data_IF_351564663159
#
_entry.id   IF_351564663159
#
_cell.length_a   1.000
_cell.length_b   1.000
_cell.length_c   1.000
_cell.angle_alpha   90.00
_cell.angle_beta   90.00
_cell.angle_gamma   90.00
#
_symmetry.space_group_name_H-M   'P 1'
#
loop_
_entity.id
_entity.type
_entity.pdbx_description
1 polymer ?
#
# COMPACT_ATOMS: atom_id res chain seq x y z
N UNK A 1 7.25 -24.09 13.64
CA UNK A 1 5.95 -24.16 12.57
C UNK A 1 6.74 -23.69 11.02
N UNK A 2 6.27 -24.47 9.91
CA UNK A 2 6.97 -23.92 8.49
C UNK A 2 5.66 -22.53 8.69
N UNK A 3 6.34 -21.68 7.62
CA UNK A 3 5.57 -20.44 7.77
C UNK A 3 4.92 -20.53 5.97
N UNK A 4 3.79 -21.21 5.87
CA UNK A 4 3.01 -21.28 4.45
C UNK A 4 2.18 -20.21 3.95
N UNK A 5 1.36 -19.66 4.46
CA UNK A 5 0.66 -18.11 4.26
C UNK A 5 0.99 -17.02 5.42
N UNK A 6 1.11 -15.89 4.69
CA UNK A 6 0.90 -14.99 5.28
C UNK A 6 -0.04 -14.84 6.88
N UNK A 7 -1.02 -15.38 7.03
CA UNK A 7 -1.50 -15.55 8.07
C UNK A 7 -0.19 -16.13 9.28
N UNK A 8 0.29 -17.34 8.86
CA UNK A 8 0.70 -17.59 9.77
C UNK A 8 2.52 -16.94 10.90
N UNK A 9 2.44 -16.10 9.62
CA UNK A 9 3.53 -14.52 9.54
C UNK A 9 2.94 -13.66 10.98
N UNK A 10 1.37 -13.27 10.58
CA UNK A 10 0.25 -12.68 11.43
C UNK A 10 0.72 -13.15 12.56
N UNK A 11 0.27 -14.40 12.80
CA UNK A 11 0.32 -15.35 14.32
C UNK A 11 1.39 -15.21 14.89
N UNK A 12 2.75 -15.29 14.49
CA UNK A 12 3.41 -15.43 14.74
C UNK A 12 4.43 -14.35 15.47
N UNK A 13 4.21 -13.39 14.56
CA UNK A 13 4.11 -11.99 15.14
C UNK A 13 3.17 -11.22 16.38
N UNK A 14 2.19 -11.77 16.44
CA UNK A 14 1.31 -11.60 17.76
C UNK A 14 2.23 -12.08 18.95
N UNK A 15 2.83 -13.51 18.55
CA UNK A 15 2.96 -14.14 19.57
C UNK A 15 4.34 -13.24 20.37
N UNK A 16 5.03 -12.98 19.27
CA UNK A 16 6.87 -12.99 19.32
C UNK A 16 7.02 -10.88 19.67
N UNK A 17 6.07 -10.23 19.13
CA UNK A 17 6.24 -8.54 19.23
C UNK A 17 5.79 -8.68 20.48
N UNK A 18 6.50 -7.46 20.73
CA UNK A 18 5.24 -7.07 22.67
C UNK A 18 4.34 -6.24 22.48
N UNK A 19 3.42 -6.13 23.25
CA UNK A 19 1.97 -6.08 23.13
C UNK A 19 2.08 -4.41 22.59
N UNK A 20 2.79 -3.96 22.91
CA UNK A 20 2.47 -2.16 22.71
C UNK A 20 2.98 -2.13 20.94
N UNK A 21 3.88 -3.27 20.78
CA UNK A 21 4.54 -3.01 19.07
C UNK A 21 3.59 -3.34 17.93
N UNK A 22 2.80 -5.17 18.72
CA UNK A 22 2.12 -5.41 18.17
C UNK A 22 0.33 -4.55 17.57
N UNK A 23 0.18 -4.02 18.62
CA UNK A 23 -1.30 -3.33 18.70
C UNK A 23 -0.91 -2.06 17.68
N UNK A 24 0.50 -1.51 17.87
CA UNK A 24 0.70 -0.02 16.57
C UNK A 24 0.73 -0.56 15.58
N UNK A 25 1.01 -1.97 15.20
CA UNK A 25 1.01 -2.52 13.45
C UNK A 25 -0.78 -2.89 13.36
N UNK A 26 -0.92 -3.78 14.30
CA UNK A 26 -2.14 -4.28 14.19
C UNK A 26 -3.83 -3.41 14.28
N UNK A 27 -3.37 -2.31 14.66
CA UNK A 27 -4.37 -1.05 14.75
C UNK A 27 -4.87 -0.63 13.68
N UNK A 28 -6.03 -0.34 13.80
CA UNK A 28 -6.86 0.29 12.61
C UNK A 28 -7.84 1.18 13.84
N UNK A 29 -8.95 2.59 12.46
CA UNK A 29 -9.10 3.38 13.48
C UNK A 29 -10.16 2.77 14.47
N UNK A 30 -10.78 3.76 15.21
CA UNK A 30 -11.92 3.28 16.37
C UNK A 30 -12.31 2.19 16.48
N UNK A 31 -13.72 1.72 15.73
CA UNK A 31 -14.15 0.25 15.58
C UNK A 31 -13.37 -0.78 15.16
N UNK A 32 -12.38 -0.60 14.10
CA UNK A 32 -11.85 -1.21 13.22
C UNK A 32 -12.29 -1.51 11.70
N UNK A 33 -13.74 -1.23 11.55
CA UNK A 33 -14.76 -1.54 10.85
C UNK A 33 -13.64 -1.34 9.29
N UNK A 34 -13.37 -0.81 8.79
CA UNK A 34 -12.76 -0.41 7.37
C UNK A 34 -11.70 -1.19 7.45
N UNK A 35 -10.80 -1.65 8.77
CA UNK A 35 -9.61 -2.23 8.60
C UNK A 35 -10.24 -4.14 8.52
N UNK A 36 -11.34 -4.40 9.16
CA UNK A 36 -11.44 -5.44 8.71
C UNK A 36 -12.43 -6.11 7.62
N UNK A 37 -13.19 -5.16 6.84
CA UNK A 37 -13.95 -4.74 6.01
C UNK A 37 -12.72 -5.25 4.69
N UNK A 38 -11.54 -4.26 4.47
CA UNK A 38 -10.57 -4.63 3.95
C UNK A 38 -10.14 -5.81 3.27
N UNK A 39 -10.36 -6.65 4.59
CA UNK A 39 -9.68 -8.82 4.07
C UNK A 39 -11.16 -9.25 3.55
N UNK A 40 -12.64 -8.74 4.26
CA UNK A 40 -13.61 -9.13 4.06
C UNK A 40 -14.20 -8.98 2.38
N UNK A 41 -13.73 -8.19 2.43
CA UNK A 41 -13.84 -7.62 0.70
C UNK A 41 -13.35 -8.25 -0.54
N UNK A 42 -12.09 -8.68 -0.31
CA UNK A 42 -11.56 -9.71 -1.34
C UNK A 42 -12.19 -10.81 -1.46
N UNK A 43 -12.81 -11.29 -0.49
CA UNK A 43 -13.80 -12.56 0.04
C UNK A 43 -15.31 -12.66 -0.66
N UNK A 44 -16.01 -11.14 -1.44
CA UNK A 44 -16.94 -10.97 -2.20
C UNK A 44 -16.72 -11.36 -3.76
N UNK A 45 -15.59 -10.84 -3.80
CA UNK A 45 -15.24 -11.22 -5.30
C UNK A 45 -14.96 -12.89 -5.92
N UNK A 46 -14.98 -13.00 -6.82
CA UNK A 46 -15.13 -14.32 -7.66
C UNK A 46 -14.65 -14.46 -8.73
N UNK A 47 -13.27 -14.98 -8.89
CA UNK A 47 -12.56 -15.46 -10.09
C UNK A 47 -13.94 -16.31 -10.97
N UNK A 48 -13.27 -16.03 -12.44
CA UNK A 48 -13.70 -16.57 -13.51
C UNK A 48 -12.99 -17.85 -14.16
N UNK A 49 -12.73 -18.63 -14.17
CA UNK A 49 -11.15 -19.51 -14.42
C UNK A 49 -11.67 -19.68 -16.03
N UNK A 50 -11.00 -19.73 -16.49
CA UNK A 50 -11.13 -20.15 -18.17
C UNK A 50 -10.30 -21.19 -18.66
N UNK A 51 -11.00 -22.25 -19.08
CA UNK A 51 -10.31 -23.58 -19.08
C UNK A 51 -9.44 -23.60 -20.33
N UNK A 52 -8.61 -25.03 -19.97
CA UNK A 52 -7.64 -25.73 -21.65
C UNK A 52 -7.07 -24.35 -22.39
N UNK A 53 -6.54 -23.34 -21.34
CA UNK A 53 -5.76 -22.27 -21.98
C UNK A 53 -4.19 -23.13 -21.41
N UNK A 54 -3.37 -22.71 -22.50
CA UNK A 54 -1.48 -23.16 -22.06
C UNK A 54 -1.22 -21.90 -21.57
N UNK A 55 -0.77 -22.76 -20.01
CA UNK A 55 -0.13 -22.01 -18.85
C UNK A 55 1.12 -22.67 -18.39
N UNK A 56 1.32 -23.50 -19.41
CA UNK A 56 2.62 -24.26 -19.56
C UNK A 56 3.70 -22.87 -18.67
N UNK A 57 3.64 -21.59 -19.34
CA UNK A 57 4.71 -20.84 -19.16
C UNK A 57 3.97 -19.68 -18.29
N UNK A 58 4.39 -19.11 -17.38
CA UNK A 58 3.77 -18.03 -17.04
C UNK A 58 5.05 -16.79 -16.62
N UNK A 59 4.16 -15.59 -17.26
CA UNK A 59 5.41 -14.32 -17.00
C UNK A 59 4.51 -13.38 -16.06
N UNK A 60 5.06 -13.53 -14.49
CA UNK A 60 4.50 -12.43 -13.59
C UNK A 60 4.86 -11.22 -13.69
N UNK A 61 6.07 -11.07 -14.74
CA UNK A 61 6.50 -9.43 -14.98
C UNK A 61 5.47 -8.59 -15.14
N UNK A 62 6.30 -7.04 -14.81
CA UNK A 62 5.19 -6.23 -15.02
C UNK A 62 5.88 -5.01 -14.88
N UNK A 63 5.60 -3.49 -15.51
CA UNK A 63 6.00 -2.30 -15.47
C UNK A 63 5.57 -1.16 -14.37
N UNK A 64 6.25 -1.23 -13.36
CA UNK A 64 5.38 0.38 -12.65
C UNK A 64 6.43 1.58 -13.02
N UNK A 65 5.86 2.61 -13.46
CA UNK A 65 6.53 3.57 -13.63
C UNK A 65 7.37 3.46 -14.80
N UNK A 66 7.22 2.94 -15.45
CA UNK A 66 8.22 2.49 -16.83
C UNK A 66 9.22 1.36 -16.40
N UNK A 67 9.53 1.35 -15.12
CA UNK A 67 10.71 0.21 -14.41
C UNK A 67 9.81 -1.06 -14.47
N UNK A 68 10.91 -2.14 -15.02
CA UNK A 68 10.50 -3.31 -14.84
C UNK A 68 10.55 -4.46 -13.18
N UNK A 69 9.60 -4.80 -12.83
CA UNK A 69 9.46 -5.47 -11.87
C UNK A 69 9.10 -7.43 -12.00
N UNK A 70 9.50 -8.07 -11.10
CA UNK A 70 9.38 -9.34 -11.10
C UNK A 70 8.30 -10.04 -11.06
N UNK A 71 6.96 -9.50 -10.00
CA UNK A 71 5.65 -9.75 -10.37
C UNK A 71 5.11 -8.65 -9.04
N UNK A 72 3.58 -7.94 -9.47
CA UNK A 72 3.01 -6.83 -9.55
C UNK A 72 2.70 -6.69 -7.81
N UNK A 73 3.97 -6.70 -7.04
CA UNK A 73 3.74 -7.24 -5.60
C UNK A 73 4.48 -5.85 -5.07
N UNK A 74 4.74 -5.00 -4.51
CA UNK A 74 5.48 -4.14 -3.75
C UNK A 74 5.07 -3.88 -2.15
N UNK A 75 5.90 -3.11 -1.62
CA UNK A 75 5.72 -3.16 0.06
C UNK A 75 5.18 -1.83 0.37
N UNK A 76 4.10 -1.29 0.54
CA UNK A 76 3.89 -0.59 1.18
C UNK A 76 4.37 0.41 2.32
N UNK A 77 4.54 1.96 2.50
CA UNK A 77 5.21 2.75 3.56
C UNK A 77 4.48 2.52 4.88
N UNK A 78 5.37 1.44 5.73
CA UNK A 78 4.82 1.10 6.61
C UNK A 78 6.34 1.85 7.98
N UNK A 79 6.00 2.39 8.73
CA UNK A 79 6.82 3.60 9.95
C UNK A 79 7.34 2.49 10.70
N UNK A 80 8.30 2.59 11.43
CA UNK A 80 9.35 2.14 12.21
C UNK A 80 9.48 0.82 12.66
N UNK A 81 9.93 -0.27 11.46
CA UNK A 81 10.40 -1.22 10.88
C UNK A 81 11.65 -2.16 11.97
N UNK A 82 12.18 -1.22 12.89
CA UNK A 82 13.42 -1.65 14.10
C UNK A 82 12.89 -2.12 15.26
N UNK A 83 11.15 -1.74 15.53
CA UNK A 83 10.55 -2.02 16.59
C UNK A 83 9.93 -4.13 16.19
N UNK A 84 10.12 -4.23 15.00
CA UNK A 84 10.14 -5.21 14.80
C UNK A 84 11.50 -6.35 14.64
N UNK A 85 12.46 -5.70 13.99
CA UNK A 85 13.60 -6.96 13.66
C UNK A 85 14.38 -5.17 14.00
N UNK A 86 15.51 -5.62 14.21
CA UNK A 86 16.84 -4.47 14.26
C UNK A 86 17.46 -4.39 13.43
N UNK A 87 17.68 -4.41 12.52
CA UNK A 87 18.12 -4.24 11.08
C UNK A 87 17.02 -3.54 10.08
N UNK A 88 15.48 -3.32 10.67
CA UNK A 88 14.73 -3.05 10.58
C UNK A 88 13.95 -2.60 8.72
N UNK A 89 14.03 -1.04 8.36
CA UNK A 89 14.13 -0.80 6.90
C UNK A 89 15.30 -1.50 6.21
N UNK A 90 16.00 -1.56 6.38
CA UNK A 90 17.58 -2.01 5.67
C UNK A 90 17.19 -3.54 5.08
N UNK A 91 17.07 -4.65 6.41
CA UNK A 91 16.43 -5.91 5.76
C UNK A 91 15.19 -5.72 4.54
N UNK A 92 14.16 -4.61 4.90
CA UNK A 92 13.12 -4.48 4.24
C UNK A 92 14.14 -4.50 2.38
N UNK A 93 14.55 -3.14 2.55
CA UNK A 93 15.47 -3.06 1.97
C UNK A 93 16.00 -4.02 0.48
N UNK A 94 17.02 -4.97 1.17
CA UNK A 94 17.56 -6.06 0.56
C UNK A 94 17.08 -6.76 0.17
N UNK A 95 15.37 -7.17 0.70
CA UNK A 95 14.70 -8.18 0.37
C UNK A 95 13.91 -7.65 -0.92
N UNK A 96 13.47 -6.50 -0.55
CA UNK A 96 12.99 -5.80 -1.99
C UNK A 96 13.67 -6.29 -3.72
N UNK A 97 15.33 -5.72 -2.72
CA UNK A 97 16.01 -5.71 -3.89
C UNK A 97 16.43 -7.46 -4.75
N UNK A 98 16.57 -8.14 -3.91
CA UNK A 98 16.80 -9.63 -4.02
C UNK A 98 15.85 -10.17 -5.00
N UNK A 99 14.38 -9.68 -4.83
CA UNK A 99 13.12 -10.27 -5.75
C UNK A 99 12.71 -9.02 -6.87
N UNK A 100 13.67 -7.92 -7.01
CA UNK A 100 13.18 -6.78 -7.99
C UNK A 100 11.86 -6.40 -8.01
N UNK A 101 11.51 -5.92 -6.73
CA UNK A 101 9.96 -5.33 -6.59
C UNK A 101 10.31 -3.92 -6.18
N UNK A 102 9.31 -3.09 -6.12
CA UNK A 102 8.88 -1.86 -5.51
C UNK A 102 9.18 -1.39 -3.92
N UNK A 103 9.68 -1.15 -3.59
CA UNK A 103 9.77 -0.75 -1.73
C UNK A 103 9.46 0.68 -1.52
N UNK A 104 8.51 1.20 -1.28
CA UNK A 104 7.99 2.53 -0.96
C UNK A 104 8.44 2.86 0.84
N UNK A 105 9.57 3.46 0.69
CA UNK A 105 9.94 3.66 2.23
C UNK A 105 9.27 4.98 3.03
N UNK A 106 9.09 4.70 4.33
CA UNK A 106 8.31 5.65 5.20
C UNK A 106 8.47 6.74 5.11
N UNK A 107 8.79 8.17 5.62
CA UNK A 107 8.96 9.50 5.98
C UNK A 107 9.56 8.85 7.54
N UNK A 108 8.94 8.29 8.55
CA UNK A 108 8.68 7.66 9.76
C UNK A 108 9.39 6.61 10.18
N UNK A 109 10.62 6.09 8.87
CA UNK A 109 11.47 5.22 8.90
C UNK A 109 12.54 5.49 10.27
N UNK A 110 13.11 4.26 10.83
CA UNK A 110 14.01 3.72 11.79
C UNK A 110 15.21 3.80 11.31
N UNK A 111 15.60 3.13 9.57
CA UNK A 111 16.23 3.40 9.04
C UNK A 111 16.76 5.02 8.64
N UNK A 112 17.93 5.54 8.13
CA UNK A 112 17.44 6.78 7.55
C UNK A 112 17.66 6.33 5.69
N UNK A 113 17.34 6.93 5.26
CA UNK A 113 17.21 7.00 3.37
C UNK A 113 18.57 6.37 3.20
N UNK A 114 19.83 7.40 3.56
CA UNK A 114 21.06 6.63 3.21
C UNK A 114 21.59 5.54 3.52
N UNK A 115 20.93 5.10 4.70
CA UNK A 115 21.07 3.79 5.39
C UNK A 115 20.68 2.54 4.64
N UNK A 116 19.15 3.39 3.92
CA UNK A 116 18.53 1.72 3.35
C UNK A 116 19.31 2.13 2.00
N UNK A 117 19.57 3.07 1.21
CA UNK A 117 20.22 3.02 -0.01
C UNK A 117 21.82 1.98 -0.34
N UNK A 118 22.13 2.70 0.87
CA UNK A 118 23.26 1.94 0.87
C UNK A 118 23.33 0.23 1.32
N UNK A 119 22.39 -0.16 1.82
CA UNK A 119 22.30 -1.26 1.96
C UNK A 119 21.84 -2.33 0.77
N UNK A 120 21.08 -1.84 0.43
CA UNK A 120 20.46 -2.06 -1.20
C UNK A 120 20.99 -1.09 -2.22
N UNK A 121 21.73 -1.19 -2.97
CA UNK A 121 22.32 0.16 -3.75
C UNK A 121 21.59 -0.10 -5.09
N UNK A 122 20.63 -1.09 -5.84
CA UNK A 122 20.30 -1.21 -6.72
C UNK A 122 18.71 -1.57 -6.74
N UNK A 123 18.09 -1.07 -5.14
CA UNK A 123 16.34 -1.41 -5.05
C UNK A 123 15.71 -0.49 -5.48
N UNK A 124 14.52 -0.99 -6.27
CA UNK A 124 13.32 0.16 -6.89
C UNK A 124 12.94 0.61 -5.63
N UNK A 125 12.81 1.81 -5.61
CA UNK A 125 12.94 2.79 -4.42
C UNK A 125 12.03 3.79 -4.51
N UNK A 126 10.59 3.79 -3.99
CA UNK A 126 10.08 5.15 -3.95
C UNK A 126 9.81 5.58 -2.04
N UNK A 127 9.84 6.98 -1.87
CA UNK A 127 9.57 7.74 -0.80
C UNK A 127 7.85 8.05 -0.85
N UNK A 128 8.01 7.53 0.31
CA UNK A 128 6.48 8.08 0.92
C UNK A 128 6.63 9.55 1.71
N UNK A 129 6.05 10.28 1.42
CA UNK A 129 6.11 12.18 1.62
C UNK A 129 4.89 12.37 2.69
N UNK A 130 5.08 12.65 3.61
CA UNK A 130 3.69 14.11 3.98
C UNK A 130 4.46 15.38 3.81
N UNK A 131 3.44 16.39 3.83
CA UNK A 131 3.93 17.64 3.84
C UNK A 131 3.47 18.17 4.86
N UNK A 132 4.25 18.99 5.42
CA UNK A 132 4.82 19.37 7.09
C UNK A 132 4.36 20.89 6.94
N UNK A 133 3.93 21.51 7.98
CA UNK A 133 3.82 22.97 7.93
C UNK A 133 4.82 23.83 7.71
N UNK A 134 6.34 23.36 8.23
CA UNK A 134 7.51 24.01 7.95
C UNK A 134 7.66 23.08 6.55
N UNK A 135 7.35 23.97 5.55
CA UNK A 135 7.62 22.89 3.92
C UNK A 135 8.62 22.95 3.73
N UNK A 136 9.81 23.70 4.21
CA UNK A 136 11.37 23.13 4.27
C UNK A 136 11.33 22.04 4.35
N UNK A 137 11.19 21.15 5.58
CA UNK A 137 11.16 20.18 6.11
C UNK A 137 10.37 18.89 4.72
N UNK A 138 9.40 19.31 4.18
CA UNK A 138 9.42 18.50 2.95
C UNK A 138 9.93 18.83 1.74
N UNK A 139 10.47 19.80 1.18
CA UNK A 139 11.63 20.25 0.68
C UNK A 139 13.02 19.66 0.62
N UNK A 140 13.59 19.94 2.06
CA UNK A 140 15.14 18.77 1.88
C UNK A 140 14.78 17.47 1.95
N UNK A 141 13.37 16.94 2.57
CA UNK A 141 13.34 15.55 2.31
C UNK A 141 13.20 15.09 1.12
N UNK A 142 12.34 15.95 0.01
CA UNK A 142 12.32 15.35 -1.48
C UNK A 142 13.43 15.73 -2.10
N UNK A 143 14.44 16.71 -1.79
CA UNK A 143 15.86 17.07 -2.85
C UNK A 143 16.91 15.39 -2.17
N UNK A 144 16.58 15.60 -0.84
CA UNK A 144 17.44 14.41 -0.03
C UNK A 144 17.27 13.11 -0.75
N UNK A 145 16.13 12.58 -1.05
CA UNK A 145 15.61 11.17 -1.62
C UNK A 145 15.79 11.39 -3.15
N UNK A 146 15.76 12.54 -4.19
CA UNK A 146 16.24 12.61 -5.54
C UNK A 146 17.61 12.71 -5.47
N UNK A 147 17.95 13.08 -4.70
CA UNK A 147 19.74 12.86 -4.75
C UNK A 147 20.10 11.39 -4.77
N UNK A 148 19.28 10.66 -3.72
CA UNK A 148 19.52 9.39 -3.59
C UNK A 148 19.37 8.29 -4.17
N UNK A 149 18.52 8.73 -5.50
CA UNK A 149 18.22 7.77 -6.53
C UNK A 149 16.92 7.35 -6.68
N UNK A 150 16.50 7.41 -5.27
CA UNK A 150 14.64 7.36 -5.32
C UNK A 150 13.57 7.54 -6.62
N UNK A 151 12.44 6.83 -7.02
CA UNK A 151 11.90 6.82 -8.40
C UNK A 151 11.01 7.17 -8.40
N UNK A 152 10.25 7.72 -7.45
CA UNK A 152 9.02 8.53 -6.99
C UNK A 152 9.19 8.79 -5.79
N UNK A 153 8.38 9.79 -5.88
CA UNK A 153 7.23 10.35 -4.87
C UNK A 153 6.17 9.87 -4.06
N UNK A 154 5.69 9.35 -3.19
CA UNK A 154 4.43 8.96 -2.96
C UNK A 154 3.83 9.58 -2.00
N UNK A 155 2.92 10.96 -2.23
CA UNK A 155 2.42 11.87 -1.28
C UNK A 155 0.97 11.40 -0.48
N UNK A 156 1.23 11.36 0.48
CA UNK A 156 -0.25 10.89 1.46
C UNK A 156 -1.04 11.77 1.52
N UNK A 157 -1.99 11.28 1.18
CA UNK A 157 -3.29 13.12 1.21
C UNK A 157 -3.95 12.65 2.33
N UNK A 158 -4.64 11.55 2.95
CA UNK A 158 -5.62 11.01 3.49
C UNK A 158 -5.15 11.34 5.34
N UNK A 159 -4.32 11.76 5.48
CA UNK A 159 -4.00 11.63 7.44
C UNK A 159 -3.29 13.32 7.03
N UNK A 160 -4.22 14.66 6.98
CA UNK A 160 -4.63 15.81 7.61
C UNK A 160 -4.05 16.10 8.94
N UNK A 161 -4.89 14.75 9.47
CA UNK A 161 -4.80 14.28 11.31
C UNK A 161 -4.49 13.19 11.37
N UNK A 162 -3.56 12.67 12.03
CA UNK A 162 -3.62 11.64 12.76
C UNK A 162 -5.11 10.53 13.49
N UNK A 163 -5.39 9.67 12.50
CA UNK A 163 -6.41 8.56 12.61
C UNK A 163 -6.72 7.92 14.17
N UNK A 164 -8.15 7.89 15.00
CA UNK A 164 -7.61 7.45 16.40
C UNK A 164 -7.66 5.76 16.70
N UNK A 165 -6.50 5.65 16.81
CA UNK A 165 -6.00 4.37 17.60
C UNK A 165 -5.72 4.03 19.00
N UNK A 166 -7.48 3.19 18.88
CA UNK A 166 -7.14 3.30 20.76
C UNK A 166 -6.60 2.70 21.88
N UNK A 167 -6.13 1.46 20.48
CA UNK A 167 -4.92 0.37 21.41
C UNK A 167 -3.62 1.48 21.34
N UNK A 168 -2.89 2.11 20.70
CA UNK A 168 -1.85 3.15 20.85
C UNK A 168 -2.12 4.28 22.26
N UNK A 169 -3.57 4.82 22.26
CA UNK A 169 -3.96 5.26 23.62
C UNK A 169 -3.59 4.21 24.71
N UNK A 170 -4.06 3.64 24.69
CA UNK A 170 -4.94 2.50 25.83
C UNK A 170 -2.64 2.00 26.35
N UNK A 171 -1.72 1.79 25.35
CA UNK A 171 -0.93 1.36 25.68
C UNK A 171 0.29 2.34 25.91
N UNK A 172 -0.63 3.69 25.69
CA UNK A 172 0.54 5.06 25.80
C UNK A 172 1.73 5.17 24.93
N UNK A 173 1.18 4.25 23.67
CA UNK A 173 2.45 3.92 22.45
C UNK A 173 3.33 5.18 22.42
N UNK A 174 4.86 4.92 22.53
CA UNK A 174 5.57 5.42 22.38
C UNK A 174 6.88 4.76 21.47
N UNK A 175 7.70 5.74 20.46
CA UNK A 175 8.71 5.25 20.46
C UNK A 175 10.05 4.51 21.00
N UNK A 176 10.37 3.31 21.44
CA UNK A 176 11.44 3.18 22.47
C UNK A 176 12.71 4.21 22.45
N UNK A 177 13.13 4.39 23.67
CA UNK A 177 14.12 5.57 23.56
C UNK A 177 15.77 5.34 22.80
N UNK A 178 15.50 4.21 22.39
CA UNK A 178 16.45 3.46 21.42
C UNK A 178 16.61 3.87 19.40
N UNK A 179 15.48 4.06 20.12
CA UNK A 179 15.28 4.08 18.02
C UNK A 179 14.48 5.82 18.33
N UNK A 180 14.38 6.14 17.02
CA UNK A 180 13.75 7.54 16.20
C UNK A 180 13.94 7.68 14.81
N UNK A 181 13.14 8.54 14.55
CA UNK A 181 12.57 9.01 13.24
C UNK A 181 13.96 9.32 12.30
N UNK A 182 14.94 8.45 11.93
CA UNK A 182 16.31 8.92 11.58
C UNK A 182 16.27 9.84 9.95
N UNK A 183 15.34 9.54 9.81
CA UNK A 183 14.88 10.97 8.21
C UNK A 183 14.54 12.22 9.34
N UNK A 184 14.38 12.63 10.17
CA UNK A 184 14.57 13.57 11.04
C UNK A 184 15.52 13.88 12.03
N UNK A 185 16.23 12.88 12.26
CA UNK A 185 17.47 12.95 13.65
C UNK A 185 18.48 14.26 13.19
N UNK A 186 18.66 14.93 14.59
CA UNK A 186 18.84 16.35 14.36
C UNK A 186 18.50 17.48 13.57
N UNK A 187 16.68 17.55 13.27
CA UNK A 187 16.20 18.34 12.81
C UNK A 187 15.46 19.35 13.29
N UNK A 188 14.73 18.24 14.57
CA UNK A 188 14.17 18.99 15.84
C UNK A 188 15.07 19.14 17.07
N UNK A 189 15.09 20.95 16.43
CA UNK A 189 15.60 21.07 18.62
C UNK A 189 14.88 20.09 19.84
N UNK A 190 15.43 20.09 20.39
CA UNK A 190 15.13 19.33 22.12
C UNK A 190 14.33 20.44 22.38
N UNK A 191 12.63 20.42 21.69
CA UNK A 191 11.58 20.74 21.73
C UNK A 191 10.78 20.21 23.47
N UNK A 192 10.77 20.75 24.17
CA UNK A 192 9.94 20.30 25.68
C UNK A 192 8.62 20.45 25.46
N UNK A 193 8.19 20.13 24.28
CA UNK A 193 6.74 19.60 23.87
C UNK A 193 6.30 18.17 23.68
N UNK A 194 4.96 17.90 23.48
CA UNK A 194 4.58 16.60 23.55
C UNK A 194 4.75 16.16 22.07
N UNK A 195 5.56 14.90 22.28
CA UNK A 195 5.82 14.07 20.92
C UNK A 195 4.60 13.29 20.33
N UNK A 196 4.70 12.91 18.93
CA UNK A 196 3.62 12.09 18.51
C UNK A 196 4.09 11.40 17.68
N UNK A 197 4.00 9.97 17.68
CA UNK A 197 5.09 9.01 16.97
C UNK A 197 6.89 9.30 17.17
N UNK A 198 7.61 9.82 17.98
CA UNK A 198 8.73 9.99 17.74
C UNK A 198 9.16 11.45 17.20
N UNK A 199 8.16 12.88 16.69
CA UNK A 199 8.51 13.69 16.42
C UNK A 199 7.64 14.29 17.27
N UNK A 200 7.57 16.33 17.38
CA UNK A 200 7.33 17.06 17.45
C UNK A 200 5.50 16.97 17.33
N UNK A 201 4.51 16.88 17.92
CA UNK A 201 2.84 16.80 17.73
C UNK A 201 2.82 18.32 16.84
N UNK A 202 1.70 17.78 16.01
CA UNK A 202 1.12 18.90 15.07
C UNK A 202 2.15 19.17 14.26
N UNK A 203 3.22 18.33 13.63
CA UNK A 203 3.95 19.22 11.97
C UNK A 203 3.55 18.65 11.17
N UNK A 204 2.55 17.96 11.07
CA UNK A 204 1.62 17.58 9.69
C UNK A 204 0.80 18.66 9.39
N UNK A 205 0.63 19.43 8.15
CA UNK A 205 0.25 20.46 8.07
C UNK A 205 -1.63 20.17 7.46
N UNK A 206 -2.23 20.69 8.31
CA UNK A 206 -3.91 20.06 7.49
C UNK A 206 -4.54 20.97 6.30
N UNK A 207 -3.93 22.25 6.01
CA UNK A 207 -4.57 22.81 5.46
C UNK A 207 -3.76 23.04 3.98
N UNK A 208 -3.24 21.34 4.01
CA UNK A 208 -2.63 21.06 2.48
C UNK A 208 -4.04 20.48 1.14
N UNK A 209 -4.27 21.06 0.21
CA UNK A 209 -4.63 21.30 -1.01
C UNK A 209 -4.28 20.67 -2.06
N UNK A 210 -4.96 20.38 -3.45
CA UNK A 210 -4.81 20.15 -4.48
C UNK A 210 -3.36 21.00 -5.07
N UNK A 211 -3.38 22.49 -4.56
CA UNK A 211 -2.67 23.33 -5.12
C UNK A 211 -1.22 22.86 -4.50
N UNK A 212 -0.92 22.36 -3.86
CA UNK A 212 -0.02 22.05 -3.01
C UNK A 212 0.71 21.12 -3.90
N UNK A 213 0.09 20.10 -4.64
CA UNK A 213 0.41 19.46 -5.76
C UNK A 213 1.42 20.57 -7.08
N UNK A 214 0.93 21.60 -7.25
CA UNK A 214 1.55 22.10 -8.03
C UNK A 214 3.18 22.97 -7.86
N UNK A 215 2.89 22.93 -6.25
CA UNK A 215 4.13 23.32 -4.99
C UNK A 215 5.05 22.01 -5.35
N UNK A 216 4.96 20.88 -5.10
CA UNK A 216 5.39 19.52 -5.27
C UNK A 216 5.93 19.61 -6.50
N UNK A 217 5.60 19.68 -7.48
CA UNK A 217 6.23 19.64 -8.88
C UNK A 217 7.03 20.71 -8.76
N UNK A 218 6.81 21.88 -8.49
CA UNK A 218 7.93 22.87 -8.72
C UNK A 218 9.39 22.51 -8.13
N UNK A 219 9.35 21.35 -7.40
CA UNK A 219 10.50 21.15 -6.17
C UNK A 219 11.20 19.71 -6.72
N UNK A 220 10.22 18.91 -7.85
CA UNK A 220 11.11 17.60 -8.07
C UNK A 220 10.91 17.21 -9.38
N UNK A 221 11.63 16.30 -10.03
CA UNK A 221 11.06 16.25 -11.24
C UNK A 221 10.72 14.45 -11.01
N UNK A 222 10.71 14.07 -10.04
CA UNK A 222 10.07 12.69 -9.68
C UNK A 222 8.78 12.63 -10.03
N UNK A 223 8.50 11.35 -10.62
CA UNK A 223 7.13 10.81 -10.73
C UNK A 223 6.27 11.14 -9.01
N UNK A 224 5.08 11.60 -8.72
CA UNK A 224 4.26 12.10 -7.73
C UNK A 224 3.00 11.24 -8.11
N UNK A 225 2.78 10.41 -6.95
CA UNK A 225 1.61 8.90 -7.14
C UNK A 225 1.02 9.71 -5.49
N UNK A 226 -0.19 9.71 -6.12
CA UNK A 226 -0.75 10.09 -5.02
C UNK A 226 -2.02 9.19 -3.85
N UNK A 227 -1.50 9.12 -2.66
CA UNK A 227 -1.49 7.92 -1.59
C UNK A 227 -2.92 8.29 -1.00
N UNK A 228 -4.25 7.49 -0.62
CA UNK A 228 -5.49 7.59 -0.38
C UNK A 228 -6.43 8.32 -0.76
N UNK A 229 -6.59 7.65 -1.94
CA UNK A 229 -8.03 7.88 -2.98
C UNK A 229 -8.37 6.85 -2.77
N UNK A 230 -10.08 7.43 -2.32
CA UNK A 230 -10.84 6.63 -2.25
C UNK A 230 -12.19 6.90 -3.21
N UNK A 231 -12.19 7.85 -3.95
CA UNK A 231 -13.73 8.70 -4.46
C UNK A 231 -13.32 9.13 -6.22
N UNK A 232 -13.72 9.04 -6.97
CA UNK A 232 -14.13 9.41 -8.37
C UNK A 232 -14.00 10.68 -8.26
N UNK A 233 -14.34 11.65 -7.56
CA UNK A 233 -14.07 13.00 -7.39
C UNK A 233 -12.44 13.55 -7.63
N UNK A 234 -11.62 12.91 -6.56
CA UNK A 234 -10.24 12.91 -6.15
C UNK A 234 -9.52 12.65 -7.23
N UNK A 235 -9.84 11.29 -7.82
CA UNK A 235 -8.86 11.00 -9.34
C UNK A 235 -9.56 11.31 -10.36
N UNK A 236 -10.56 12.18 -10.78
CA UNK A 236 -10.77 13.57 -11.48
C UNK A 236 -9.29 14.34 -11.32
N UNK A 237 -9.85 15.18 -9.88
CA UNK A 237 -8.44 15.93 -9.63
C UNK A 237 -7.29 15.77 -9.83
N UNK A 238 -6.62 14.53 -9.34
CA UNK A 238 -4.97 13.50 -9.52
C UNK A 238 -4.67 13.60 -11.19
N UNK A 239 -5.38 13.46 -12.10
CA UNK A 239 -5.61 13.29 -13.71
C UNK A 239 -5.52 15.05 -14.04
N UNK A 240 -5.92 15.83 -13.27
CA UNK A 240 -6.34 17.25 -13.65
C UNK A 240 -5.05 17.80 -13.45
N UNK A 241 -4.44 17.70 -12.07
CA UNK A 241 -2.79 18.05 -11.95
C UNK A 241 -1.63 17.52 -12.18
N UNK A 242 -1.80 16.30 -13.52
CA UNK A 242 -1.09 16.10 -14.16
C UNK A 242 -0.02 14.91 -12.96
N UNK A 243 -0.66 14.41 -11.95
CA UNK A 243 0.34 13.60 -11.45
C UNK A 243 0.86 12.05 -12.12
N UNK A 244 1.58 10.71 -11.65
CA UNK A 244 1.73 10.02 -12.45
C UNK A 244 1.00 8.47 -12.14
N UNK A 245 0.45 8.80 -10.97
CA UNK A 245 -0.38 7.55 -10.62
C UNK A 245 -0.81 7.74 -9.15
N UNK A 246 -1.94 6.60 -9.12
CA UNK A 246 -2.99 6.97 -7.69
C UNK A 246 -2.59 5.46 -7.06
N UNK A 247 -2.08 5.42 -5.19
CA UNK A 247 -2.50 4.63 -4.78
C UNK A 247 -3.72 4.44 -4.01
N UNK A 248 -4.64 3.81 -4.27
CA UNK A 248 -6.20 3.50 -3.73
C UNK A 248 -6.17 2.66 -2.56
N UNK A 249 -6.22 3.78 -1.59
CA UNK A 249 -5.82 3.11 -0.37
C UNK A 249 -6.62 4.31 1.13
N UNK A 250 -7.34 3.46 2.15
CA UNK A 250 -7.67 3.89 2.88
C UNK A 250 -6.63 3.84 4.48
N UNK A 251 -5.51 4.32 4.09
CA UNK A 251 -4.54 4.15 5.34
C UNK A 251 -4.31 2.31 5.72
N UNK A 252 -4.33 1.38 5.45
CA UNK A 252 -4.57 0.09 5.84
C UNK A 252 -5.73 0.29 7.07
N UNK A 253 -6.81 1.16 6.73
CA UNK A 253 -7.94 1.28 7.90
C UNK A 253 -7.74 1.72 9.46
N UNK A 254 -6.27 2.62 9.13
CA UNK A 254 -6.39 3.42 10.29
C UNK A 254 -6.15 4.89 10.76
N UNK A 255 -7.03 5.44 9.22
CA UNK A 255 -7.14 6.91 9.09
C UNK A 255 -8.91 7.12 9.74
N UNK A 256 -10.05 6.93 8.68
CA UNK A 256 -11.47 7.14 8.82
C UNK A 256 -11.88 5.75 8.93
N UNK A 257 -12.55 5.68 10.55
CA UNK A 257 -13.29 4.55 10.43
C UNK A 257 -14.78 4.57 9.45
N UNK A 258 -15.12 3.14 8.87
CA UNK A 258 -16.86 2.86 8.14
C UNK A 258 -16.47 3.99 6.98
N UNK A 259 -15.36 4.14 6.32
CA UNK A 259 -15.26 4.09 4.66
C UNK A 259 -15.13 2.85 3.88
N UNK A 260 -14.98 2.81 2.63
CA UNK A 260 -15.16 1.56 1.78
C UNK A 260 -13.73 0.76 2.65
N UNK A 261 -13.63 -0.17 2.02
CA UNK A 261 -12.78 -0.96 1.43
C UNK A 261 -11.85 -0.63 0.12
N UNK A 262 -10.39 -0.72 0.09
CA UNK A 262 -9.77 0.25 -0.99
C UNK A 262 -10.24 -0.60 -2.42
N UNK A 263 -10.06 -2.44 -1.96
CA UNK A 263 -10.30 -2.83 -3.34
C UNK A 263 -12.22 -2.84 -4.25
N UNK A 264 -12.78 -2.17 -3.10
CA UNK A 264 -14.75 -2.01 -3.37
C UNK A 264 -14.39 -0.57 -4.24
N UNK A 265 -13.34 0.46 -4.17
CA UNK A 265 -13.04 1.90 -4.47
C UNK A 265 -12.52 1.55 -5.49
N UNK A 266 -11.23 0.51 -5.88
CA UNK A 266 -10.82 0.58 -6.88
C UNK A 266 -11.30 0.64 -8.52
N UNK A 267 -12.54 -0.22 -8.84
CA UNK A 267 -13.00 -0.24 -9.93
C UNK A 267 -13.63 1.04 -10.69
N UNK A 268 -14.11 2.01 -9.58
CA UNK A 268 -14.50 3.37 -9.68
C UNK A 268 -13.56 4.40 -10.19
N UNK A 269 -12.23 4.41 -9.47
CA UNK A 269 -11.36 4.94 -9.74
C UNK A 269 -10.01 4.75 -10.87
N UNK A 270 -10.46 3.46 -11.10
CA UNK A 270 -9.80 2.56 -12.67
C UNK A 270 -10.54 3.22 -13.69
N UNK A 271 -12.19 3.22 -13.79
CA UNK A 271 -13.09 3.62 -15.27
C UNK A 271 -12.77 5.43 -14.66
N UNK A 272 -12.41 5.98 -13.74
CA UNK A 272 -12.48 7.37 -13.90
C UNK A 272 -11.56 8.22 -14.64
N UNK A 273 -9.85 7.15 -13.75
CA UNK A 273 -8.33 7.54 -14.63
C UNK A 273 -8.48 7.27 -16.47
N UNK A 274 -9.29 6.29 -16.70
CA UNK A 274 -9.17 5.90 -18.48
C UNK A 274 -7.99 5.37 -18.48
N UNK A 275 -7.07 5.13 -18.01
CA UNK A 275 -5.45 4.61 -18.41
C UNK A 275 -4.32 5.87 -18.59
N UNK A 276 -5.45 6.63 -18.09
CA UNK A 276 -4.02 8.09 -18.14
C UNK A 276 -3.08 8.38 -17.66
N UNK A 277 -3.60 7.39 -15.96
CA UNK A 277 -2.00 7.45 -15.14
C UNK A 277 -2.27 5.57 -14.86
N UNK A 278 -0.75 5.51 -13.81
CA UNK A 278 -1.06 4.27 -13.72
C UNK A 278 -2.00 3.99 -12.00
N UNK A 279 -2.63 3.49 -12.11
CA UNK A 279 -3.60 2.86 -10.45
C UNK A 279 -3.03 1.74 -10.22
N UNK A 280 -2.97 1.90 -8.56
CA UNK A 280 -2.48 0.84 -7.67
C UNK A 280 -3.11 0.50 -6.35
N UNK A 281 -3.30 -0.17 -5.62
CA UNK A 281 -3.99 -0.32 -4.42
C UNK A 281 -3.06 -0.86 -3.72
N UNK A 282 -3.85 -0.77 -2.36
CA UNK A 282 -2.92 -1.10 -0.90
C UNK A 282 -3.96 -1.28 -0.19
N UNK A 283 -4.04 -2.15 0.83
CA UNK A 283 -4.87 -2.61 2.00
C UNK A 283 -5.90 -4.08 1.74
N UNK A 284 -5.63 -4.85 2.92
CA UNK A 284 -6.70 -6.13 3.04
C UNK A 284 -5.61 -7.23 1.83
N UNK A 285 -4.57 -6.96 1.27
CA UNK A 285 -3.87 -8.21 0.50
C UNK A 285 -3.65 -9.12 1.03
N UNK A 286 -3.86 -10.36 1.11
CA UNK A 286 -2.79 -11.61 1.85
C UNK A 286 -2.67 -12.33 0.95
N UNK A 287 -3.19 -12.90 -0.14
CA UNK A 287 -3.30 -13.75 -0.60
C UNK A 287 -3.06 -13.85 -2.38
N UNK A 288 -2.14 -14.26 -2.88
CA UNK A 288 -1.77 -14.18 -4.68
C UNK A 288 -3.30 -14.41 -5.11
N UNK A 289 -4.60 -15.00 -4.69
CA UNK A 289 -5.64 -14.68 -5.43
C UNK A 289 -5.90 -13.05 -5.25
N UNK A 290 -5.96 -12.71 -4.07
CA UNK A 290 -6.00 -11.06 -3.79
C UNK A 290 -5.31 -10.22 -4.89
N UNK A 291 -4.56 -10.65 -4.97
CA UNK A 291 -3.55 -9.74 -6.26
C UNK A 291 -3.87 -10.26 -7.22
N UNK A 292 -4.50 -11.40 -7.52
CA UNK A 292 -5.02 -11.46 -9.19
C UNK A 292 -6.26 -10.49 -9.14
N UNK A 293 -7.25 -10.34 -8.09
CA UNK A 293 -8.38 -9.73 -8.23
C UNK A 293 -8.37 -8.14 -8.93
N UNK A 294 -7.71 -7.68 -8.03
CA UNK A 294 -6.87 -6.40 -8.00
C UNK A 294 -6.58 -5.98 -9.04
N UNK A 295 -5.29 -6.76 -9.78
CA UNK A 295 -4.95 -6.72 -11.02
C UNK A 295 -6.30 -6.65 -12.13
N UNK A 296 -7.43 -7.75 -11.76
CA UNK A 296 -8.52 -7.93 -12.92
C UNK A 296 -9.23 -6.60 -12.82
N UNK A 297 -9.54 -6.21 -11.46
CA UNK A 297 -10.17 -4.78 -11.38
C UNK A 297 -9.26 -3.85 -11.96
N UNK A 298 -8.27 -3.93 -12.37
CA UNK A 298 -7.47 -2.81 -12.88
C UNK A 298 -6.31 -2.03 -12.06
N UNK A 299 -5.88 -2.24 -11.03
CA UNK A 299 -4.73 -2.34 -10.69
C UNK A 299 -3.33 -2.52 -11.26
N UNK A 300 -2.28 -1.85 -11.67
CA UNK A 300 -0.89 -2.35 -12.38
C UNK A 300 -0.09 -3.03 -11.37
N UNK A 301 -0.11 -2.54 -10.00
CA UNK A 301 0.50 -3.22 -8.84
C UNK A 301 0.14 -3.36 -7.66
N UNK A 302 -0.26 -4.14 -6.73
CA UNK A 302 -0.63 -3.86 -5.09
C UNK A 302 0.63 -3.43 -4.23
N UNK A 303 0.32 -3.05 -3.05
CA UNK A 303 0.97 -2.88 -2.08
C UNK A 303 0.83 -3.58 -0.75
N UNK A 304 1.78 -4.39 0.18
CA UNK A 304 1.20 -4.78 1.16
C UNK A 304 2.18 -4.18 1.88
N UNK A 305 1.48 -3.83 3.60
CA UNK A 305 2.13 -3.17 4.03
C UNK A 305 2.60 -4.20 5.61
N UNK A 306 1.09 -4.51 6.07
CA UNK A 306 1.76 -5.30 7.40
C UNK A 306 2.00 -6.75 7.61
N UNK A 307 2.02 -7.19 6.10
CA UNK A 307 2.43 -8.35 5.93
C UNK A 307 4.58 -8.54 5.59
N UNK A 308 4.51 -7.29 5.66
CA UNK A 308 6.08 -7.14 5.16
C UNK A 308 6.71 -6.85 6.93
N UNK A 309 6.26 -6.15 7.99
CA UNK A 309 6.76 -6.58 9.01
C UNK A 309 6.53 -7.48 9.93
N UNK A 310 5.30 -8.35 9.68
CA UNK A 310 5.72 -9.34 10.00
C UNK A 310 6.11 -10.33 9.47
N UNK A 311 6.90 -10.51 8.27
CA UNK A 311 7.53 -11.35 7.56
C UNK A 311 9.26 -10.66 8.54
N UNK A 312 9.23 -9.69 8.85
CA UNK A 312 10.63 -8.69 9.51
C UNK A 312 10.51 -9.14 11.02
N UNK A 313 9.49 -9.38 11.34
CA UNK A 313 9.33 -9.78 12.99
C UNK A 313 9.84 -11.13 13.24
N UNK A 314 9.36 -12.05 12.14
CA UNK A 314 10.02 -13.64 11.87
C UNK A 314 11.48 -13.76 12.02
N UNK A 315 11.97 -13.13 11.05
CA UNK A 315 13.34 -13.49 10.94
C UNK A 315 14.27 -12.68 9.74
N UNK A 316 13.49 -11.21 9.88
CA UNK A 316 14.35 -9.79 9.54
C UNK A 316 14.17 -10.34 7.65
N UNK A 317 15.32 -10.15 7.42
CA UNK A 317 15.22 -9.94 5.74
C UNK A 317 14.41 -11.20 4.98
N UNK A 318 15.22 -12.70 5.45
CA UNK A 318 14.58 -13.93 5.40
C UNK A 318 12.79 -13.58 5.05
N UNK A 319 12.55 -13.39 6.36
CA UNK A 319 11.00 -13.51 6.51
C UNK A 319 9.73 -12.31 5.86
N UNK A 320 10.51 -11.19 5.16
CA UNK A 320 9.61 -10.34 4.35
C UNK A 320 10.53 -11.47 2.86
N UNK A 321 11.36 -12.17 2.60
CA UNK A 321 11.35 -12.42 1.26
C UNK A 321 10.77 -13.89 1.00
N UNK A 322 10.16 -14.60 2.61
CA UNK A 322 9.16 -15.62 2.18
C UNK A 322 7.85 -14.98 2.47
N UNK A 323 7.67 -13.82 2.89
CA UNK A 323 6.04 -13.39 2.52
C UNK A 323 5.55 -13.26 0.88
N UNK A 324 6.75 -12.38 0.42
CA UNK A 324 7.11 -12.07 -0.83
C UNK A 324 7.16 -13.17 -2.12
N UNK A 325 7.94 -13.95 -1.51
CA UNK A 325 7.97 -15.42 -2.57
C UNK A 325 6.46 -16.32 -2.41
N UNK A 326 5.94 -16.38 -0.89
CA UNK A 326 4.39 -17.26 -0.60
C UNK A 326 3.76 -16.17 -1.91
N UNK A 327 3.28 -14.65 -2.01
CA UNK A 327 2.72 -14.25 -2.90
C UNK A 327 2.93 -14.41 -4.15
N UNK A 328 4.12 -14.16 -4.55
CA UNK A 328 4.48 -14.64 -6.42
C UNK A 328 3.70 -16.06 -6.44
N UNK A 329 4.12 -16.83 -5.51
CA UNK A 329 3.82 -18.64 -6.05
C UNK A 329 2.42 -18.49 -5.79
N UNK A 330 1.73 -18.33 -5.25
CA UNK A 330 0.02 -18.26 -4.70
C UNK A 330 -0.42 -17.15 -5.95
N UNK A 331 0.27 -16.15 -6.54
CA UNK A 331 -0.50 -15.44 -7.42
C UNK A 331 0.04 -16.09 -8.76
N UNK A 332 1.30 -16.60 -9.11
CA UNK A 332 1.18 -17.44 -10.30
C UNK A 332 0.29 -19.25 -10.66
N UNK A 333 0.42 -19.59 -9.40
CA UNK A 333 -0.74 -20.53 -9.06
C UNK A 333 -2.04 -20.22 -9.73
N UNK A 334 -2.55 -18.73 -9.20
CA UNK A 334 -3.93 -18.24 -9.13
C UNK A 334 -4.09 -17.68 -10.53
N UNK A 335 -3.02 -17.43 -11.42
CA UNK A 335 -3.27 -17.08 -12.59
C UNK A 335 -3.42 -18.12 -13.55
N UNK A 336 -2.21 -18.67 -13.57
CA UNK A 336 -2.41 -20.46 -14.01
C UNK A 336 -4.22 -21.38 -13.76
N UNK A 337 -4.05 -21.61 -12.63
CA UNK A 337 -5.83 -21.88 -12.19
C UNK A 337 -6.92 -21.24 -13.33
N UNK A 338 -6.73 -19.63 -13.15
CA UNK A 338 -7.11 -19.04 -13.67
C UNK A 338 -7.92 -19.04 -15.37
N UNK A 339 -6.63 -19.30 -16.14
CA UNK A 339 -5.81 -20.02 -17.76
C UNK A 339 -5.20 -18.38 -18.20
N UNK A 340 -4.69 -17.99 -17.16
CA UNK A 340 -4.06 -16.55 -17.53
C UNK A 340 -2.59 -16.81 -17.42
N UNK A 341 -1.64 -16.43 -18.79
CA UNK A 341 -0.26 -16.33 -18.63
C UNK A 341 0.71 -15.33 -18.64
N UNK A 342 -0.68 -14.39 -18.23
CA UNK A 342 0.64 -13.03 -18.47
C UNK A 342 -0.32 -11.87 -17.23
N UNK A 343 0.91 -11.35 -16.27
CA UNK A 343 0.54 -10.78 -15.38
C UNK A 343 -0.38 -9.36 -16.04
N UNK A 344 -0.23 -8.90 -16.94
CA UNK A 344 -1.33 -7.90 -17.86
C UNK A 344 -2.68 -8.23 -18.20
N UNK A 345 -2.84 -9.24 -17.73
CA UNK A 345 -4.38 -9.99 -17.72
C UNK A 345 -5.17 -9.38 -19.00
N UNK A 346 -4.86 -9.77 -19.54
CA UNK A 346 -5.23 -8.84 -20.72
C UNK A 346 -7.24 -9.57 -21.50
N UNK A 347 -7.14 -10.94 -21.11
CA UNK A 347 -8.53 -11.45 -21.25
C UNK A 347 -8.85 -11.75 -20.23
N UNK A 348 -8.67 -11.16 -18.68
CA UNK A 348 -9.24 -11.61 -17.30
C UNK A 348 -10.48 -11.36 -17.38
N UNK A 349 -11.24 -11.98 -17.32
CA UNK A 349 -13.12 -11.30 -16.57
C UNK A 349 -13.20 -12.08 -14.96
N UNK A 350 -13.99 -10.98 -14.62
CA UNK A 350 -14.00 -10.79 -12.68
C UNK A 350 -15.40 -10.83 -12.42
N UNK A 351 -16.01 -11.78 -11.54
CA UNK A 351 -17.61 -11.22 -11.10
C UNK A 351 -17.49 -10.41 -9.66
N UNK A 352 -17.71 -8.94 -9.22
CA UNK A 352 -17.88 -8.91 -8.00
C UNK A 352 -19.13 -8.81 -7.42
N UNK A 353 -19.38 -9.34 -6.46
CA UNK A 353 -20.81 -9.48 -6.17
C UNK A 353 -20.63 -8.06 -5.09
N UNK A 354 -21.74 -7.15 -5.21
CA UNK A 354 -22.14 -6.05 -5.17
C UNK A 354 -23.28 -6.50 -4.54
N UNK A 355 -23.48 -6.42 -2.89
CA UNK A 355 -25.13 -6.02 -2.38
C UNK A 355 -25.21 -4.86 -2.10
N UNK A 356 -26.59 -4.44 -2.63
CA UNK A 356 -27.07 -3.17 -2.51
C UNK A 356 -28.53 -3.40 -1.76
N UNK A 357 -28.35 -3.04 -0.28
CA UNK A 357 -29.39 -2.90 0.25
C UNK A 357 -30.53 -2.10 -0.35
N UNK A 358 -31.74 -2.58 -0.90
CA UNK A 358 -32.74 -1.58 -1.55
C UNK A 358 -33.64 -1.78 -0.14
N UNK A 359 -33.98 -0.15 -0.01
CA UNK A 359 -34.80 0.34 0.90
C UNK A 359 -36.37 -0.84 0.87
N UNK A 360 -36.73 -1.64 1.75
CA UNK A 360 -37.71 -2.46 2.22
C UNK A 360 -37.99 -3.43 1.37
N UNK A 361 -37.57 -4.80 2.40
CA UNK A 361 -37.15 -6.29 1.49
C UNK A 361 -36.55 -6.34 -0.04
N UNK A 362 -35.90 -7.79 0.53
CA UNK A 362 -35.05 -8.47 -0.32
C UNK A 362 -33.81 -7.81 -0.69
N UNK A 363 -32.73 -8.23 -0.51
CA UNK A 363 -31.28 -7.86 -0.86
C UNK A 363 -31.05 -8.08 -2.43
N UNK A 364 -30.92 -7.29 -3.08
CA UNK A 364 -30.52 -7.46 -4.57
C UNK A 364 -28.97 -7.30 -4.99
N UNK A 365 -28.75 -9.04 -5.06
CA UNK A 365 -27.16 -9.56 -5.71
C UNK A 365 -27.06 -8.93 -6.83
N UNK A 366 -26.36 -7.57 -7.03
CA UNK A 366 -26.23 -6.90 -8.35
C UNK A 366 -24.82 -7.38 -8.78
N UNK A 367 -24.50 -8.56 -9.69
CA UNK A 367 -23.27 -8.82 -10.41
C UNK A 367 -23.13 -8.07 -11.32
N UNK A 368 -21.80 -7.10 -10.99
CA UNK A 368 -21.02 -6.17 -11.44
C UNK A 368 -19.93 -7.45 -12.72
N UNK A 369 -19.69 -7.44 -13.72
CA UNK A 369 -18.91 -8.21 -14.84
C UNK A 369 -17.77 -7.27 -15.05
N UNK A 370 -17.03 -7.43 -14.70
CA UNK A 370 -15.90 -6.86 -15.32
C UNK A 370 -15.24 -7.40 -16.42
N UNK A 371 -14.82 -6.62 -17.26
CA UNK A 371 -14.01 -7.49 -18.55
C UNK A 371 -13.38 -6.31 -19.15
N UNK A 372 -11.77 -6.74 -18.83
CA UNK A 372 -10.89 -5.91 -19.29
C UNK A 372 -10.67 -5.54 -20.76
N UNK A 373 -11.28 -6.55 -21.65
CA UNK A 373 -11.45 -6.50 -22.95
C UNK A 373 -12.82 -6.21 -23.83
N UNK A 374 -13.39 -5.22 -22.63
CA UNK A 374 -15.08 -4.77 -23.16
C UNK A 374 -15.71 -3.57 -22.18
N UNK A 375 -15.04 -2.70 -21.98
CA UNK A 375 -15.60 -1.62 -21.09
C UNK A 375 -16.70 -0.78 -22.20
N UNK A 376 -17.68 -1.76 -22.39
CA UNK A 376 -18.99 -1.07 -22.99
C UNK A 376 -19.84 -1.75 -22.24
N UNK A 377 -20.58 -0.69 -21.71
CA UNK A 377 -22.18 -0.87 -20.51
C UNK A 377 -22.80 -2.34 -21.05
N UNK A 378 -22.66 -3.42 -20.43
CA UNK A 378 -24.00 -4.12 -20.33
C UNK A 378 -24.90 -3.42 -19.29
N UNK A 379 -26.02 -2.88 -20.05
CA UNK A 379 -27.28 -2.64 -19.33
C UNK A 379 -27.86 -3.72 -19.10
N UNK A 380 -28.59 -4.28 -18.15
CA UNK A 380 -28.94 -5.18 -17.93
C UNK A 380 -30.15 -4.57 -18.24
N UNK A 381 -30.74 -5.23 -18.98
CA UNK A 381 -32.41 -4.94 -20.01
C UNK A 381 -33.10 -5.18 -18.83
N UNK A 382 -34.42 -3.97 -18.53
CA UNK A 382 -35.00 -4.58 -17.59
C UNK A 382 -36.04 -5.75 -17.48
#
# INVERSE_FOLDING_TARGET
MQMVCLTDFEEYAKEHLSKATWDYYAAGADECCTRDDNLLAYKRIRLRPRILRDVSVSDTRTTVQGTEISFPVGIAPTAFHCLAWHEGEVATARATEALNTCYITSTYSTCSVEEIVAAAPNGYRWFQLYVYRDRKLSEQMVHRVEALGYKALVLTVDVPYTGKRRNDIRNQFKLPPHLKVKNFDGVFQETAGPEEYGIPANTLDPSISWKDVYWLQSITRLPIIIKGILTKEDAELAVEHGVQGIIVSNHGGRQLDGGPASIDALPEIVDTVQGRIEVYVDGGIRTGSDVLKALALGAKCVFIGRPAVWGLAYKGEEGVRDVLQILNDEFRLSMALSGESDANLKDMAVIMLIYKQASGNISALFLLLFYRSWLKSVEFAS
#
